data_IF_248654955168
#
_entry.id   IF_248654955168
#
_cell.length_a   1.000
_cell.length_b   1.000
_cell.length_c   1.000
_cell.angle_alpha   90.00
_cell.angle_beta   90.00
_cell.angle_gamma   90.00
#
_symmetry.space_group_name_H-M   'P 1'
#
loop_
_entity.id
_entity.type
_entity.pdbx_description
1 polymer ?
#
# COMPACT_ATOMS: atom_id res chain seq x y z
N UNK A 1 5.39 5.35 22.86
CA UNK A 1 6.05 6.12 22.38
C UNK A 1 5.21 7.16 21.45
N UNK A 2 5.07 8.56 21.51
CA UNK A 2 4.79 9.99 21.01
C UNK A 2 5.04 9.48 19.55
N UNK A 3 3.76 9.61 18.84
CA UNK A 3 3.45 9.39 17.16
C UNK A 3 2.64 10.85 16.33
N UNK A 4 2.90 11.38 15.29
CA UNK A 4 2.49 12.42 14.95
C UNK A 4 2.05 11.95 13.33
N UNK A 5 0.83 12.34 13.01
CA UNK A 5 0.36 12.13 11.53
C UNK A 5 0.84 12.98 10.59
N UNK A 6 0.87 13.24 9.73
CA UNK A 6 0.93 14.73 8.58
C UNK A 6 -0.30 13.15 7.74
N UNK A 7 0.22 14.19 6.38
CA UNK A 7 -1.03 13.88 5.26
C UNK A 7 -0.40 12.33 4.50
N UNK A 8 1.04 12.70 4.46
CA UNK A 8 1.82 11.70 3.45
C UNK A 8 3.09 10.75 4.74
N UNK A 9 2.64 11.50 5.86
CA UNK A 9 3.95 10.83 6.72
C UNK A 9 3.69 10.52 8.25
N UNK A 10 4.80 9.39 8.80
CA UNK A 10 4.45 9.61 10.44
C UNK A 10 5.48 10.13 11.12
N UNK A 11 5.83 10.95 12.18
CA UNK A 11 7.15 11.28 12.95
C UNK A 11 6.56 10.65 13.85
N UNK A 12 7.60 9.87 14.78
CA UNK A 12 8.14 9.75 16.04
C UNK A 12 8.54 11.15 17.23
N UNK A 13 9.18 12.21 16.41
CA UNK A 13 8.72 13.14 17.37
C UNK A 13 8.29 14.42 16.52
N UNK A 14 7.79 15.62 17.62
CA UNK A 14 7.19 16.61 16.98
C UNK A 14 7.75 17.55 16.27
N UNK A 15 9.01 17.65 16.68
CA UNK A 15 10.05 18.62 14.99
C UNK A 15 9.77 17.84 14.37
N UNK A 16 9.92 16.29 14.24
CA UNK A 16 10.17 15.57 12.81
C UNK A 16 8.90 16.21 12.18
N UNK A 17 7.91 15.67 12.98
CA UNK A 17 6.35 16.00 12.25
C UNK A 17 6.11 17.02 11.92
N UNK A 18 6.42 18.26 12.39
CA UNK A 18 6.66 19.85 11.99
C UNK A 18 7.51 19.97 10.55
N UNK A 19 8.78 19.20 10.68
CA UNK A 19 9.14 19.52 9.47
C UNK A 19 9.04 18.50 7.96
N UNK A 20 8.04 17.17 8.40
CA UNK A 20 7.85 16.63 6.91
C UNK A 20 6.01 17.18 7.13
N UNK A 21 5.73 17.85 7.86
CA UNK A 21 4.27 18.83 7.25
C UNK A 21 4.20 19.72 6.26
N UNK A 22 5.76 20.19 6.19
CA UNK A 22 6.23 21.25 5.30
C UNK A 22 6.58 20.70 4.09
N UNK A 23 6.65 19.42 3.72
CA UNK A 23 7.07 18.92 2.72
C UNK A 23 5.52 18.37 2.07
N UNK A 24 4.00 17.64 2.80
CA UNK A 24 3.21 17.69 2.49
C UNK A 24 2.37 18.65 2.54
N UNK A 25 2.49 19.38 2.74
CA UNK A 25 1.82 21.05 3.30
C UNK A 25 0.63 20.93 4.00
N UNK A 26 0.72 20.12 5.13
CA UNK A 26 0.05 19.49 6.13
C UNK A 26 0.36 20.64 7.53
N UNK A 27 -1.10 21.78 7.79
CA UNK A 27 -1.12 22.61 8.50
C UNK A 27 -0.27 22.28 9.93
N UNK A 28 0.52 23.15 10.37
CA UNK A 28 0.82 22.34 12.28
C UNK A 28 -0.35 21.93 12.63
N UNK A 29 -1.42 23.06 12.80
CA UNK A 29 -2.96 22.53 13.85
C UNK A 29 -3.52 20.99 13.06
N UNK A 30 -2.93 20.91 12.00
CA UNK A 30 -3.91 19.33 11.54
C UNK A 30 -2.99 18.20 11.24
N UNK A 31 -1.91 18.37 12.11
CA UNK A 31 -0.65 17.34 12.90
C UNK A 31 -1.11 16.63 13.60
N UNK A 32 -1.82 15.15 13.70
CA UNK A 32 -3.07 14.68 14.59
C UNK A 32 -1.54 14.05 15.43
N UNK A 33 -1.68 13.83 16.86
CA UNK A 33 -0.86 13.14 17.45
C UNK A 33 -1.64 11.44 18.02
N UNK A 34 -1.05 10.81 17.60
CA UNK A 34 -2.07 9.08 17.53
C UNK A 34 -0.91 8.35 17.95
N UNK A 35 -0.63 8.31 20.00
CA UNK A 35 -0.03 7.32 20.60
C UNK A 35 -0.35 5.54 20.58
N UNK A 36 -1.56 5.62 20.52
CA UNK A 36 -2.30 4.26 20.03
C UNK A 36 -2.04 3.51 18.90
N UNK A 37 -1.38 4.17 17.87
CA UNK A 37 -1.50 3.66 16.50
C UNK A 37 -0.23 2.85 16.63
N UNK A 38 0.12 1.91 16.23
CA UNK A 38 1.16 1.20 16.36
C UNK A 38 1.78 0.85 14.90
N UNK A 39 2.85 1.19 14.74
CA UNK A 39 3.83 0.67 13.54
C UNK A 39 3.99 -1.00 13.79
N UNK A 40 3.29 -1.95 12.27
CA UNK A 40 3.13 -3.64 11.91
C UNK A 40 4.22 -3.73 11.39
N UNK A 41 4.84 -3.05 10.15
CA UNK A 41 5.46 -3.49 8.83
C UNK A 41 6.41 -2.55 8.56
N UNK A 42 7.19 -2.16 8.37
CA UNK A 42 8.04 -1.47 7.40
C UNK A 42 8.78 -1.89 6.49
N UNK A 43 9.07 -1.37 5.14
CA UNK A 43 9.87 -1.04 4.20
C UNK A 43 10.76 0.05 3.91
N UNK A 44 11.80 0.36 3.06
CA UNK A 44 12.43 1.14 3.04
C UNK A 44 11.76 2.58 2.22
N UNK A 45 10.48 2.36 1.69
CA UNK A 45 9.69 3.40 1.08
C UNK A 45 8.72 3.70 1.51
N UNK A 46 7.90 2.73 2.27
CA UNK A 46 6.36 2.74 2.55
C UNK A 46 6.42 2.12 4.73
N UNK A 47 5.62 2.64 5.16
CA UNK A 47 5.10 1.98 6.49
C UNK A 47 3.63 1.51 6.89
N UNK A 48 3.44 0.27 7.31
CA UNK A 48 2.12 0.23 7.83
C UNK A 48 1.53 0.00 9.46
N UNK A 49 0.63 1.16 9.28
CA UNK A 49 -0.05 1.02 10.78
C UNK A 49 -1.17 0.29 10.98
N UNK A 50 -1.30 0.17 12.97
CA UNK A 50 -2.16 -0.34 12.82
C UNK A 50 -3.73 0.31 13.12
N UNK A 51 -3.67 1.80 12.56
CA UNK A 51 -5.06 2.19 12.09
C UNK A 51 -5.65 2.07 10.79
N UNK A 52 -4.81 0.97 9.95
CA UNK A 52 -5.08 0.65 8.28
C UNK A 52 -4.62 1.62 7.15
N UNK A 53 -3.83 2.72 7.82
CA UNK A 53 -2.86 3.45 7.09
C UNK A 53 -1.35 2.50 6.57
N UNK A 54 -1.51 3.19 5.28
CA UNK A 54 0.22 2.88 4.43
C UNK A 54 0.54 4.26 4.59
N UNK A 55 1.52 4.70 4.96
CA UNK A 55 2.60 6.17 4.97
C UNK A 55 4.22 5.82 4.34
N UNK A 56 4.64 6.76 3.89
CA UNK A 56 5.83 6.90 3.48
C UNK A 56 7.01 6.86 4.47
N UNK A 57 7.72 5.83 4.56
CA UNK A 57 8.75 5.24 5.92
C UNK A 57 10.09 6.38 5.95
N UNK A 58 10.34 7.54 5.44
CA UNK A 58 11.20 8.20 5.49
C UNK A 58 11.27 9.37 6.69
N UNK A 59 12.95 9.18 7.47
CA UNK A 59 12.88 9.21 8.87
C UNK A 59 12.73 8.72 9.76
N UNK A 60 12.47 7.14 9.44
CA UNK A 60 11.53 6.09 10.42
C UNK A 60 13.14 5.82 11.13
N UNK A 61 13.43 6.03 12.32
CA UNK A 61 14.56 5.35 12.89
C UNK A 61 14.99 3.91 12.84
N UNK A 62 16.16 3.65 12.17
CA UNK A 62 16.80 2.21 12.01
C UNK A 62 16.48 1.47 12.85
N UNK A 63 16.29 1.39 14.51
CA UNK A 63 15.50 0.56 15.44
C UNK A 63 14.67 0.11 15.24
N UNK A 64 13.21 0.73 14.33
CA UNK A 64 11.73 0.31 14.26
C UNK A 64 11.78 -0.50 12.65
N UNK A 65 11.91 -1.65 12.44
CA UNK A 65 12.04 -2.50 11.80
C UNK A 65 10.86 -4.01 12.41
N UNK A 66 9.93 -3.62 12.52
CA UNK A 66 8.84 -4.73 13.06
C UNK A 66 8.42 -5.45 11.48
N UNK A 67 8.48 -6.72 11.32
CA UNK A 67 7.69 -7.84 10.25
C UNK A 67 6.73 -8.39 10.01
N UNK A 68 5.78 -7.95 10.63
CA UNK A 68 4.43 -8.42 10.65
C UNK A 68 3.45 -8.84 9.13
N UNK A 69 4.04 -8.92 8.36
CA UNK A 69 3.41 -9.44 6.76
C UNK A 69 3.90 -10.31 6.37
N UNK A 70 3.50 -10.83 5.72
CA UNK A 70 4.05 -12.17 4.31
C UNK A 70 5.04 -11.38 3.25
N UNK A 71 5.55 -11.79 2.82
CA UNK A 71 6.12 -11.33 1.61
C UNK A 71 5.33 -11.25 0.34
N UNK A 72 4.51 -11.57 0.47
CA UNK A 72 3.79 -11.70 -0.49
C UNK A 72 2.85 -10.51 -0.34
N UNK A 73 2.08 -10.15 0.60
CA UNK A 73 1.46 -8.76 1.22
C UNK A 73 2.58 -7.63 0.99
N UNK A 74 3.58 -8.11 1.19
CA UNK A 74 4.80 -6.65 1.18
C UNK A 74 5.29 -6.91 -0.30
N UNK A 75 5.37 -7.74 -1.29
CA UNK A 75 5.18 -7.58 -2.80
C UNK A 75 4.44 -6.49 -3.39
N UNK A 76 3.11 -7.30 -3.31
CA UNK A 76 1.90 -6.12 -3.52
C UNK A 76 1.51 -4.94 -2.77
N UNK A 77 1.88 -4.86 -1.78
CA UNK A 77 1.94 -3.09 -1.46
C UNK A 77 2.75 -2.37 -2.43
N UNK A 78 4.01 -2.76 -2.01
CA UNK A 78 5.47 -2.21 -2.87
C UNK A 78 5.30 -1.55 -4.20
N UNK A 79 4.04 -2.71 -5.09
CA UNK A 79 3.73 -3.11 -6.74
C UNK A 79 2.51 -1.45 -6.72
N UNK A 80 1.79 -1.27 -5.76
CA UNK A 80 0.40 -0.61 -5.43
C UNK A 80 1.28 0.90 -5.24
N UNK A 81 2.22 0.65 -3.85
CA UNK A 81 3.09 2.13 -3.62
C UNK A 81 4.03 2.32 -4.66
N UNK A 82 4.60 1.85 -5.73
CA UNK A 82 5.40 2.71 -6.95
C UNK A 82 4.76 2.77 -8.23
N UNK A 83 3.37 2.57 -8.15
CA UNK A 83 2.59 2.94 -9.03
C UNK A 83 1.79 4.43 -9.27
N UNK A 84 1.69 4.84 -10.16
CA UNK A 84 1.28 6.27 -10.07
C UNK A 84 -0.66 6.64 -9.19
N UNK A 85 -1.04 5.16 -9.40
CA UNK A 85 -2.50 5.53 -8.43
C UNK A 85 -2.55 5.31 -7.03
N UNK A 86 -0.96 4.96 -6.35
CA UNK A 86 -0.56 5.00 -4.84
C UNK A 86 -1.98 4.72 -3.66
N UNK A 87 -2.72 3.49 -4.45
CA UNK A 87 -3.98 3.51 -3.67
C UNK A 87 -4.74 2.06 -3.90
N UNK A 88 -5.03 0.92 -3.50
CA UNK A 88 -5.35 0.00 -3.94
C UNK A 88 -7.20 0.38 -3.80
N UNK A 89 -8.11 -0.06 -4.79
CA UNK A 89 -9.22 -0.23 -4.73
C UNK A 89 -9.61 -0.89 -3.94
N UNK A 90 -9.09 -1.92 -3.26
CA UNK A 90 -9.15 -3.15 -2.41
C UNK A 90 -9.00 -2.36 -1.12
N UNK A 91 -8.32 -1.56 -0.82
CA UNK A 91 -7.70 -1.16 0.55
C UNK A 91 -6.70 -1.67 0.88
N UNK A 92 -5.58 -0.97 1.41
CA UNK A 92 -4.28 -1.71 1.81
C UNK A 92 -4.72 -2.85 3.17
N UNK A 93 -5.62 -2.53 3.71
CA UNK A 93 -6.20 -3.46 4.84
C UNK A 93 -5.79 -5.17 4.10
N UNK A 94 -6.62 -5.31 2.83
CA UNK A 94 -7.19 -6.56 2.04
C UNK A 94 -5.79 -6.69 1.89
N UNK A 95 -4.40 -6.23 1.13
CA UNK A 95 -3.23 -6.38 0.77
C UNK A 95 -2.68 -6.77 2.26
N UNK A 96 -2.74 -6.33 2.86
CA UNK A 96 -2.14 -6.63 4.24
C UNK A 96 -2.60 -7.98 4.85
N UNK A 97 -3.41 -8.59 4.46
CA UNK A 97 -3.85 -10.13 4.67
C UNK A 97 -4.04 -10.89 3.91
N UNK A 98 -3.04 -11.06 2.51
CA UNK A 98 -2.79 -11.69 1.99
C UNK A 98 -1.62 -12.77 2.58
N UNK A 99 -1.98 -13.74 2.48
CA UNK A 99 -0.66 -14.61 3.30
C UNK A 99 -0.47 -15.16 2.37
N UNK A 100 -0.46 -15.86 0.84
CA UNK A 100 0.20 -16.21 -0.28
C UNK A 100 -0.51 -16.24 -1.40
N UNK A 101 0.34 -15.81 -2.69
CA UNK A 101 -0.40 -15.69 -3.95
C UNK A 101 0.29 -17.45 -4.61
N UNK A 102 -1.04 -17.91 -4.89
CA UNK A 102 -1.16 -19.52 -5.21
C UNK A 102 -0.89 -19.49 -6.78
N UNK A 103 -1.68 -18.42 -7.80
CA UNK A 103 -1.32 -18.24 -8.95
C UNK A 103 -1.22 -16.38 -9.38
N UNK A 104 -0.10 -16.60 -10.48
CA UNK A 104 -0.36 -15.13 -11.42
C UNK A 104 -0.41 -15.24 -12.67
N UNK A 105 -1.93 -14.98 -13.22
CA UNK A 105 -2.03 -15.37 -14.42
C UNK A 105 -1.93 -14.02 -15.50
N UNK A 106 -1.13 -13.83 -16.15
CA UNK A 106 -1.10 -12.55 -17.65
C UNK A 106 -2.91 -13.01 -18.41
N UNK A 107 -3.91 -12.42 -18.18
CA UNK A 107 -4.75 -12.16 -19.14
C UNK A 107 -4.62 -11.59 -20.30
N UNK A 108 -5.25 -12.39 -21.85
CA UNK A 108 -4.58 -11.64 -22.73
C UNK A 108 -5.34 -10.59 -23.44
N UNK A 109 -4.10 -9.70 -23.90
CA UNK A 109 -5.23 -8.06 -24.35
C UNK A 109 -6.14 -8.33 -25.52
N UNK A 110 -6.96 -7.29 -25.44
CA UNK A 110 -8.25 -6.92 -26.60
C UNK A 110 -7.38 -6.59 -27.77
N UNK A 111 -7.80 -7.57 -28.58
CA UNK A 111 -6.74 -7.07 -29.83
C UNK A 111 -7.33 -5.53 -30.16
N UNK A 112 -8.63 -4.93 -30.01
CA UNK A 112 -9.08 -3.90 -30.98
C UNK A 112 -9.35 -3.15 -30.30
N UNK A 113 -8.34 -2.03 -29.71
CA UNK A 113 -8.27 -0.68 -29.25
C UNK A 113 -7.68 0.19 -29.95
N UNK A 114 -8.02 1.51 -30.66
CA UNK A 114 -7.25 2.18 -31.22
C UNK A 114 -6.37 3.24 -30.52
N UNK A 115 -5.01 3.65 -30.50
CA UNK A 115 -4.82 5.06 -30.33
C UNK A 115 -3.97 4.92 -28.63
N UNK A 116 -4.84 4.46 -27.28
CA UNK A 116 -4.28 4.64 -26.28
C UNK A 116 -4.97 3.52 -25.21
N UNK A 117 -4.75 2.35 -24.76
CA UNK A 117 -5.71 1.23 -23.97
C UNK A 117 -4.47 0.67 -23.21
N UNK A 118 -5.12 0.49 -21.97
CA UNK A 118 -4.72 -0.41 -20.50
C UNK A 118 -4.43 -1.89 -21.43
N UNK A 119 -3.46 -2.15 -21.18
CA UNK A 119 -3.13 -3.59 -21.43
C UNK A 119 -1.49 -4.70 -20.46
N UNK A 120 -1.83 -4.56 -19.06
CA UNK A 120 -1.90 -5.60 -19.01
C UNK A 120 -2.74 -5.96 -17.37
N UNK A 121 -3.94 -7.11 -17.63
CA UNK A 121 -4.93 -7.47 -16.67
C UNK A 121 -4.37 -9.03 -15.93
N UNK A 122 -3.62 -8.73 -14.92
CA UNK A 122 -2.83 -9.65 -14.37
C UNK A 122 -4.08 -10.32 -13.06
N UNK A 123 -4.56 -11.61 -12.94
CA UNK A 123 -5.32 -12.21 -12.89
C UNK A 123 -4.85 -13.30 -11.37
N UNK A 124 -4.64 -12.65 -10.02
CA UNK A 124 -3.93 -13.79 -8.74
C UNK A 124 -4.31 -14.08 -7.82
N UNK A 125 -4.92 -15.14 -8.15
CA UNK A 125 -5.20 -16.46 -7.04
C UNK A 125 -4.76 -16.29 -5.79
N UNK A 126 -4.93 -15.53 -4.70
CA UNK A 126 -4.46 -15.66 -3.47
C UNK A 126 -5.14 -16.33 -2.05
N UNK A 127 -4.74 -16.71 -1.23
CA UNK A 127 -5.21 -17.44 -0.04
C UNK A 127 -4.53 -15.66 1.04
N UNK A 128 -5.59 -15.33 1.83
CA UNK A 128 -5.73 -14.84 3.18
C UNK A 128 -5.27 -15.44 4.65
N UNK A 129 -4.85 -14.83 5.66
CA UNK A 129 -4.49 -14.98 6.70
C UNK A 129 -5.52 -15.74 8.00
N UNK A 130 -6.61 -15.39 7.32
CA UNK A 130 -8.12 -16.35 7.82
C UNK A 130 -7.99 -17.96 6.55
N UNK A 131 -7.28 -17.77 5.71
CA UNK A 131 -7.45 -19.24 4.82
C UNK A 131 -8.14 -18.80 4.02
N UNK A 132 -9.06 -18.08 3.99
CA UNK A 132 -10.09 -17.95 2.51
C UNK A 132 -9.63 -17.68 1.44
N UNK A 133 -9.80 -18.11 0.30
CA UNK A 133 -9.30 -17.86 -0.80
C UNK A 133 -10.12 -16.84 -1.54
N UNK A 134 -9.46 -15.65 -2.43
CA UNK A 134 -10.04 -14.99 -3.10
C UNK A 134 -9.02 -14.77 -4.61
N UNK A 135 -9.69 -13.50 -5.68
CA UNK A 135 -9.18 -12.94 -6.62
C UNK A 135 -8.83 -11.73 -6.83
N UNK A 136 -7.36 -11.64 -7.13
CA UNK A 136 -6.87 -9.88 -7.22
C UNK A 136 -6.93 -10.08 -8.37
N UNK A 137 -7.36 -8.35 -8.95
CA UNK A 137 -7.05 -8.15 -10.35
C UNK A 137 -6.40 -6.70 -10.57
N UNK A 138 -5.28 -7.14 -10.83
CA UNK A 138 -3.90 -6.33 -11.07
C UNK A 138 -3.81 -5.58 -12.46
N UNK A 139 -4.61 -4.28 -12.93
CA UNK A 139 -4.19 -3.48 -14.19
C UNK A 139 -3.31 -2.90 -14.67
N UNK A 140 -2.81 -2.55 -15.13
CA UNK A 140 -1.32 -1.95 -15.87
C UNK A 140 -1.49 -1.33 -16.93
N UNK A 141 -0.92 0.27 -17.10
CA UNK A 141 -1.67 1.44 -18.44
C UNK A 141 -0.45 1.41 -18.68
N UNK A 142 -0.48 1.80 -20.38
CA UNK A 142 0.97 3.06 -20.59
C UNK A 142 0.29 4.41 -20.30
N UNK A 143 1.59 5.03 -20.51
CA UNK A 143 1.51 6.52 -20.33
C UNK A 143 1.37 7.07 -18.88
N UNK A 144 0.29 7.13 -18.31
CA UNK A 144 0.24 6.95 -16.88
C UNK A 144 -0.43 5.67 -16.22
N UNK A 145 1.05 5.52 -15.37
CA UNK A 145 1.28 4.23 -14.99
C UNK A 145 0.56 3.70 -13.20
N UNK A 146 -0.79 3.71 -13.51
CA UNK A 146 -1.49 3.62 -12.38
C UNK A 146 -2.00 1.98 -12.06
N UNK A 147 -1.63 1.20 -11.17
CA UNK A 147 -1.75 -0.05 -10.69
C UNK A 147 -3.39 -0.10 -9.84
N UNK A 148 -4.63 -0.60 -10.51
CA UNK A 148 -5.54 -0.90 -10.10
C UNK A 148 -5.93 -2.33 -9.37
N UNK A 149 -6.68 -2.57 -8.24
CA UNK A 149 -6.71 -3.77 -7.86
C UNK A 149 -8.18 -3.86 -7.09
N UNK A 150 -8.47 -4.80 -7.84
CA UNK A 150 -10.20 -4.85 -7.38
C UNK A 150 -9.72 -6.39 -7.14
N UNK A 151 -10.92 -6.75 -6.04
CA UNK A 151 -11.29 -7.88 -5.91
C UNK A 151 -12.24 -8.39 -6.30
N UNK A 152 -12.70 -9.68 -6.70
CA UNK A 152 -13.95 -9.96 -7.28
C UNK A 152 -14.93 -11.06 -6.66
N UNK A 153 -14.13 -11.44 -5.75
CA UNK A 153 -14.61 -12.27 -4.81
C UNK A 153 -13.58 -12.72 -3.90
N UNK A 154 -14.35 -13.25 -2.72
CA UNK A 154 -13.64 -14.07 -1.47
C UNK A 154 -15.09 -15.23 -1.74
N UNK A 155 -14.67 -16.64 -1.14
CA UNK A 155 -15.61 -18.25 -1.81
C UNK A 155 -15.18 -18.48 -0.24
#
# INVERSE_FOLDING_TARGET
MARFLTRRYVAVTWSEATRLAALDGTPWSEIRRAEEVQLLHREEWWAWWSDGQVTTAISLPSSLCPQSLTTDAVALISEVWESDTRVPQCGWATLTRVDLVLSRERLPQPQNTSGFAWSALERLTVRFTDNLEGVLHCWYRGYDGGFECQVERII
#
